data_IF_198346088439
#
_entry.id   IF_198346088439
#
_cell.length_a   1.000
_cell.length_b   1.000
_cell.length_c   1.000
_cell.angle_alpha   90.00
_cell.angle_beta   90.00
_cell.angle_gamma   90.00
#
_symmetry.space_group_name_H-M   'P 1'
#
loop_
_entity.id
_entity.type
_entity.pdbx_description
1 polymer ?
#
# COMPACT_ATOMS: atom_id res chain seq x y z
N UNK A 1 16.24 -5.40 -17.13
CA UNK A 1 15.62 -4.89 -15.75
C UNK A 1 14.93 -3.98 -15.81
N UNK A 2 14.93 -2.74 -16.54
CA UNK A 2 14.73 -1.43 -16.51
C UNK A 2 12.91 -1.42 -17.45
N UNK A 3 12.97 -2.38 -17.94
CA UNK A 3 11.69 -2.80 -18.38
C UNK A 3 10.65 -3.13 -18.03
N UNK A 4 10.57 -4.28 -17.07
CA UNK A 4 9.41 -4.45 -15.92
C UNK A 4 9.30 -3.49 -15.12
N UNK A 5 10.19 -2.78 -14.29
CA UNK A 5 10.39 -1.58 -13.80
C UNK A 5 8.61 -1.10 -12.89
N UNK A 6 8.18 -0.40 -14.25
CA UNK A 6 6.81 -0.16 -13.47
C UNK A 6 6.22 -1.23 -13.12
N UNK A 7 5.91 -2.13 -13.31
CA UNK A 7 4.98 -3.47 -13.37
C UNK A 7 6.02 -4.07 -11.75
N UNK A 8 7.10 -4.22 -11.66
CA UNK A 8 7.31 -4.41 -10.47
C UNK A 8 6.88 -3.83 -9.25
N UNK A 9 6.70 -2.30 -9.46
CA UNK A 9 6.27 -1.11 -8.87
C UNK A 9 5.24 -1.35 -8.74
N UNK A 10 4.30 -1.92 -9.58
CA UNK A 10 2.63 -2.09 -9.18
C UNK A 10 2.92 -3.26 -8.46
N UNK A 11 3.19 -4.09 -8.86
CA UNK A 11 3.22 -5.31 -7.85
C UNK A 11 3.37 -5.07 -6.31
N UNK A 12 4.70 -4.55 -6.27
CA UNK A 12 4.87 -4.42 -4.29
C UNK A 12 3.98 -3.48 -4.24
N UNK A 13 3.19 -2.36 -4.86
CA UNK A 13 2.37 -1.63 -3.90
C UNK A 13 0.91 -2.39 -3.44
N UNK A 14 0.69 -3.23 -4.50
CA UNK A 14 -0.55 -4.21 -4.62
C UNK A 14 -0.28 -5.18 -3.02
N UNK A 15 0.84 -5.62 -3.13
CA UNK A 15 1.71 -6.32 -1.66
C UNK A 15 1.36 -5.45 -1.04
N UNK A 16 1.78 -4.23 -0.64
CA UNK A 16 2.48 -3.44 0.53
C UNK A 16 0.17 -3.28 0.82
N UNK A 17 -0.20 -2.80 0.04
CA UNK A 17 -1.78 -2.71 0.41
C UNK A 17 -2.45 -3.88 1.21
N UNK A 18 -2.05 -4.52 0.69
CA UNK A 18 -3.21 -6.24 1.13
C UNK A 18 -2.50 -6.18 2.42
N UNK A 19 -0.50 -6.05 2.68
CA UNK A 19 -0.11 -6.61 3.73
C UNK A 19 -0.29 -5.68 5.15
N UNK A 20 -0.61 -4.39 4.56
CA UNK A 20 -0.79 -3.25 5.22
C UNK A 20 -2.55 -3.35 5.96
N UNK A 21 -3.32 -3.27 5.04
CA UNK A 21 -4.82 -4.00 5.54
C UNK A 21 -4.86 -5.02 6.09
N UNK A 22 -4.60 -6.17 6.24
CA UNK A 22 -4.48 -7.50 6.96
C UNK A 22 -3.87 -7.33 8.32
N UNK A 23 -2.41 -6.32 8.22
CA UNK A 23 -1.74 -5.85 9.42
C UNK A 23 -3.22 -5.37 10.59
N UNK A 24 -3.58 -4.21 9.97
CA UNK A 24 -4.42 -3.54 10.38
C UNK A 24 -5.57 -4.87 10.90
N UNK A 25 -6.33 -5.34 10.26
CA UNK A 25 -7.50 -5.77 10.59
C UNK A 25 -6.89 -7.39 11.88
N UNK A 26 -5.65 -7.67 11.25
CA UNK A 26 -5.12 -8.78 12.48
C UNK A 26 -4.31 -8.70 13.60
N UNK A 27 -3.53 -7.13 13.71
CA UNK A 27 -2.86 -6.61 14.36
C UNK A 27 -3.44 -5.46 15.60
N UNK A 28 -3.88 -4.90 14.85
CA UNK A 28 -4.78 -3.73 15.31
C UNK A 28 -6.08 -3.97 15.57
N UNK A 29 -7.02 -4.29 14.76
CA UNK A 29 -8.42 -5.02 15.08
C UNK A 29 -9.04 -3.64 15.63
N UNK A 30 -10.51 -4.06 16.39
CA UNK A 30 -11.20 -3.04 16.32
C UNK A 30 -11.31 -2.72 17.64
N UNK A 31 -11.05 -1.70 18.58
CA UNK A 31 -10.92 -1.33 19.63
C UNK A 31 -12.06 -1.51 20.72
N UNK A 32 -12.71 -2.37 21.35
CA UNK A 32 -13.74 -2.78 22.44
C UNK A 32 -14.16 -1.64 23.17
N UNK A 33 -15.59 -1.55 23.30
CA UNK A 33 -16.14 -0.86 24.29
C UNK A 33 -14.97 -0.86 26.00
N UNK A 34 -15.09 -1.72 26.35
CA UNK A 34 -14.33 -1.81 27.61
C UNK A 34 -12.78 -2.23 27.58
N UNK A 35 -12.22 -1.68 26.71
CA UNK A 35 -10.61 -1.95 27.03
C UNK A 35 -10.03 -0.91 27.48
N UNK A 36 -8.77 -1.09 28.18
CA UNK A 36 -8.06 -0.22 28.92
C UNK A 36 -7.92 1.04 27.79
N UNK A 37 -7.46 2.29 28.74
CA UNK A 37 -6.73 3.27 27.57
C UNK A 37 -5.72 2.69 26.83
N UNK A 38 -4.61 2.00 27.73
CA UNK A 38 -3.30 1.68 26.62
C UNK A 38 -3.63 0.98 26.02
N UNK A 39 -4.25 -0.44 25.68
CA UNK A 39 -5.30 -0.91 24.79
C UNK A 39 -5.42 -0.25 23.48
N UNK A 40 -6.64 0.30 23.65
CA UNK A 40 -7.16 1.26 23.21
C UNK A 40 -6.02 2.01 21.88
N UNK A 41 -4.85 2.65 22.99
CA UNK A 41 -3.53 2.98 22.18
C UNK A 41 -2.75 2.36 21.65
N UNK A 42 -2.25 0.91 21.58
CA UNK A 42 -1.70 0.10 21.45
C UNK A 42 -2.53 -0.50 19.85
N UNK A 43 -3.75 -0.91 19.95
CA UNK A 43 -4.76 -0.93 18.77
C UNK A 43 -4.54 0.01 17.55
N UNK A 44 -5.10 1.60 18.26
CA UNK A 44 -4.39 2.66 17.26
C UNK A 44 -3.28 2.88 16.76
N UNK A 45 -2.71 2.50 17.36
CA UNK A 45 -0.87 2.33 16.93
C UNK A 45 -1.32 1.35 15.98
N UNK A 46 -1.19 0.28 15.95
CA UNK A 46 -1.22 -0.73 14.68
C UNK A 46 -1.95 -0.52 13.40
N UNK A 47 -2.94 0.10 13.90
CA UNK A 47 -4.14 0.23 12.75
C UNK A 47 -3.65 1.35 12.32
N UNK A 48 -2.59 2.73 12.73
CA UNK A 48 -2.38 3.75 11.64
C UNK A 48 -0.97 3.20 10.91
N UNK A 49 -0.12 2.51 11.46
CA UNK A 49 0.58 1.40 11.02
C UNK A 49 0.47 1.01 9.57
N UNK A 50 -0.94 0.08 10.12
CA UNK A 50 -1.16 -0.78 9.02
C UNK A 50 -1.74 0.40 7.47
N UNK A 51 -2.85 1.28 8.16
CA UNK A 51 -2.99 2.47 7.23
C UNK A 51 -1.94 2.87 6.58
N UNK A 52 -0.95 3.59 6.96
CA UNK A 52 -0.13 4.22 6.57
C UNK A 52 0.99 3.25 5.61
N UNK A 53 1.11 1.82 5.74
CA UNK A 53 1.40 0.75 4.66
C UNK A 53 0.47 0.61 3.66
N UNK A 54 -1.01 0.46 3.89
CA UNK A 54 -1.78 0.58 2.55
C UNK A 54 -1.58 1.98 1.71
N UNK A 55 -1.48 3.15 2.34
CA UNK A 55 -1.45 4.42 2.00
C UNK A 55 0.10 4.43 0.56
N UNK A 56 1.31 3.98 1.36
CA UNK A 56 2.41 3.74 0.52
C UNK A 56 2.25 2.85 -0.45
N UNK A 57 1.53 1.48 -0.08
CA UNK A 57 1.10 0.50 -1.50
C UNK A 57 0.27 1.25 -2.72
N UNK A 58 -0.56 1.88 -2.25
CA UNK A 58 -1.82 2.47 -3.37
C UNK A 58 -0.92 3.40 -4.02
N UNK A 59 -0.18 4.44 -3.73
CA UNK A 59 0.71 5.62 -3.85
C UNK A 59 1.84 5.27 -5.19
N UNK A 60 2.46 3.83 -4.41
CA UNK A 60 2.96 3.08 -5.46
C UNK A 60 2.81 2.40 -6.13
N UNK A 61 1.37 1.82 -6.43
CA UNK A 61 0.48 0.91 -7.70
C UNK A 61 0.01 2.64 -8.60
N UNK A 62 -0.42 3.49 -7.98
CA UNK A 62 -0.63 4.45 -8.99
C UNK A 62 0.48 4.98 -9.29
N UNK A 63 1.76 5.42 -8.89
CA UNK A 63 2.97 5.69 -9.59
C UNK A 63 3.42 4.51 -10.93
N UNK A 64 3.42 3.29 -10.27
CA UNK A 64 3.83 2.31 -11.37
C UNK A 64 2.98 2.38 -12.48
N UNK A 65 1.32 2.24 -11.89
CA UNK A 65 0.76 2.29 -13.58
C UNK A 65 1.02 3.99 -14.46
N UNK A 66 0.98 5.28 -13.65
CA UNK A 66 1.49 6.65 -14.32
C UNK A 66 2.64 6.08 -15.21
N UNK A 67 3.83 5.32 -14.45
CA UNK A 67 5.17 5.48 -15.50
C UNK A 67 4.82 4.04 -16.60
N UNK A 68 3.97 3.50 -16.51
CA UNK A 68 3.97 1.98 -17.44
C UNK A 68 3.10 3.17 -18.69
N UNK A 69 2.21 3.81 -18.14
CA UNK A 69 1.28 4.60 -18.95
C UNK A 69 2.49 5.45 -20.36
N UNK A 70 3.07 6.24 -19.31
CA UNK A 70 3.94 7.51 -20.18
C UNK A 70 4.83 6.76 -21.06
N UNK A 71 5.54 5.34 -20.22
CA UNK A 71 6.77 4.37 -21.27
C UNK A 71 5.31 4.39 -22.39
N UNK A 72 4.52 3.74 -22.37
CA UNK A 72 3.88 3.04 -23.18
C UNK A 72 3.49 3.98 -24.66
N UNK A 73 3.07 4.96 -24.25
CA UNK A 73 2.84 6.20 -25.55
C UNK A 73 4.24 6.77 -25.65
N UNK A 74 5.42 6.63 -25.11
CA UNK A 74 6.88 7.23 -25.37
C UNK A 74 7.28 5.79 -26.80
N UNK A 75 6.71 4.62 -26.65
CA UNK A 75 7.34 3.54 -27.56
C UNK A 75 6.43 3.86 -28.55
N UNK A 76 5.31 4.17 -28.52
CA UNK A 76 4.13 4.37 -29.38
C UNK A 76 4.92 5.64 -30.50
N UNK A 77 5.68 6.74 -29.67
CA UNK A 77 5.51 7.87 -30.68
C UNK A 77 6.83 7.89 -31.42
N UNK A 78 7.61 6.47 -31.09
CA UNK A 78 8.89 6.34 -31.75
C UNK A 78 8.61 4.47 -32.98
N UNK A 79 7.89 4.88 -32.68
CA UNK A 79 7.17 3.54 -34.01
C UNK A 79 6.83 3.58 -34.78
#
# INVERSE_FOLDING_TARGET
MKQYFPLIVVALGILLSVVGFLYAGFVGGIPGPDDSPAEAAHVSLHNKIGFGAVCVGVLSFLGGMVAGVIRLFSRKKHS
#
